data_IF_718105558500
#
_entry.id   IF_718105558500
#
_cell.length_a   1.000
_cell.length_b   1.000
_cell.length_c   1.000
_cell.angle_alpha   90.00
_cell.angle_beta   90.00
_cell.angle_gamma   90.00
#
_symmetry.space_group_name_H-M   'P 1'
#
loop_
_entity.id
_entity.type
_entity.pdbx_description
1 polymer ?
#
# COMPACT_ATOMS: atom_id res chain seq x y z
N UNK A 1 -31.00 -9.03 1.73
CA UNK A 1 -29.93 -9.16 1.02
C UNK A 1 -29.50 -10.65 0.74
N UNK A 2 -29.66 -11.30 -0.53
CA UNK A 2 -29.35 -12.91 -0.37
C UNK A 2 -27.31 -13.01 -0.91
N UNK A 3 -27.19 -14.12 -0.66
CA UNK A 3 -25.77 -14.73 -0.76
C UNK A 3 -25.55 -13.91 -2.31
N UNK A 4 -26.09 -14.36 -3.41
CA UNK A 4 -25.81 -13.77 -4.88
C UNK A 4 -25.75 -12.43 -4.76
N UNK A 5 -26.60 -11.61 -3.83
CA UNK A 5 -26.19 -10.27 -3.87
C UNK A 5 -25.07 -9.80 -3.34
N UNK A 6 -24.49 -10.67 -2.64
CA UNK A 6 -23.06 -10.77 -2.02
C UNK A 6 -21.91 -10.39 -2.84
N UNK A 7 -21.98 -11.78 -3.47
CA UNK A 7 -21.21 -11.96 -4.58
C UNK A 7 -20.86 -11.13 -5.66
N UNK A 8 -22.32 -10.57 -5.98
CA UNK A 8 -22.34 -10.04 -7.25
C UNK A 8 -21.57 -8.19 -6.78
N UNK A 9 -21.53 -7.53 -5.76
CA UNK A 9 -20.88 -6.58 -4.70
C UNK A 9 -20.08 -6.77 -5.00
N UNK A 10 -19.29 -7.63 -4.24
CA UNK A 10 -17.64 -8.19 -4.12
C UNK A 10 -16.87 -8.07 -5.47
N UNK A 11 -17.47 -8.72 -6.57
CA UNK A 11 -16.99 -9.19 -7.73
C UNK A 11 -16.92 -7.34 -8.45
N UNK A 12 -17.97 -6.62 -8.73
CA UNK A 12 -18.04 -5.50 -8.87
C UNK A 12 -17.02 -4.08 -8.04
N UNK A 13 -17.27 -4.31 -6.94
CA UNK A 13 -16.08 -3.67 -5.65
C UNK A 13 -14.80 -4.18 -6.65
N UNK A 14 -14.04 -5.44 -6.66
CA UNK A 14 -12.89 -5.60 -6.57
C UNK A 14 -12.69 -5.49 -8.09
N UNK A 15 -12.93 -5.43 -9.05
CA UNK A 15 -13.29 -4.73 -10.68
C UNK A 15 -13.03 -3.08 -10.41
N UNK A 16 -13.93 -2.47 -9.90
CA UNK A 16 -13.70 -0.63 -10.22
C UNK A 16 -12.34 -0.55 -8.94
N UNK A 17 -11.95 -1.11 -7.43
CA UNK A 17 -10.23 -1.24 -7.20
C UNK A 17 -9.86 -1.42 -8.23
N UNK A 18 -9.43 -2.07 -8.99
CA UNK A 18 -8.85 -3.18 -9.57
C UNK A 18 -8.23 -1.88 -10.87
N UNK A 19 -9.51 -1.18 -11.46
CA UNK A 19 -9.49 -0.48 -12.55
C UNK A 19 -8.40 0.85 -12.25
N UNK A 20 -9.15 1.32 -10.96
CA UNK A 20 -8.65 2.38 -9.92
C UNK A 20 -7.10 2.71 -9.97
N UNK A 21 -6.93 0.88 -9.41
CA UNK A 21 -5.42 0.81 -9.30
C UNK A 21 -4.74 0.87 -10.51
N UNK A 22 -5.08 0.02 -11.43
CA UNK A 22 -4.24 -0.18 -12.70
C UNK A 22 -3.98 1.46 -13.41
N UNK A 23 -4.92 2.11 -13.58
CA UNK A 23 -5.33 3.64 -14.38
C UNK A 23 -4.23 4.41 -13.56
N UNK A 24 -4.15 4.42 -12.01
CA UNK A 24 -3.24 5.51 -11.28
C UNK A 24 -1.84 5.17 -11.02
N UNK A 25 -1.58 3.81 -11.22
CA UNK A 25 -0.14 3.31 -11.57
C UNK A 25 0.96 3.81 -12.52
N UNK A 26 0.25 4.80 -13.72
CA UNK A 26 0.83 5.79 -14.70
C UNK A 26 0.72 6.77 -14.43
N UNK A 27 2.02 7.54 -14.83
CA UNK A 27 1.48 9.11 -15.03
C UNK A 27 1.27 9.23 -16.47
N UNK A 28 1.29 8.71 -17.21
CA UNK A 28 0.71 8.73 -18.47
C UNK A 28 -0.92 8.86 -18.42
N UNK A 29 -1.29 8.19 -17.57
CA UNK A 29 -2.91 7.74 -17.38
C UNK A 29 -3.49 8.33 -16.54
N UNK A 30 -2.60 8.90 -15.43
CA UNK A 30 -3.03 9.77 -14.08
C UNK A 30 -4.45 11.19 -14.46
N UNK A 31 -4.60 11.71 -15.66
CA UNK A 31 -6.03 11.79 -15.79
C UNK A 31 -7.13 11.24 -16.48
N UNK A 32 -6.77 9.84 -16.79
CA UNK A 32 -8.05 9.33 -17.48
C UNK A 32 -8.94 8.84 -15.90
N UNK A 33 -10.44 9.00 -16.32
CA UNK A 33 -11.33 8.68 -15.58
C UNK A 33 -11.64 7.66 -15.88
N UNK A 34 -11.63 6.95 -14.61
CA UNK A 34 -12.16 5.57 -14.85
C UNK A 34 -13.40 4.95 -15.63
N UNK A 35 -14.51 5.72 -14.97
CA UNK A 35 -15.57 5.85 -15.68
C UNK A 35 -15.84 5.78 -16.85
N UNK A 36 -14.75 6.92 -17.63
CA UNK A 36 -15.16 7.13 -18.70
C UNK A 36 -14.49 6.27 -19.70
N UNK A 37 -12.92 5.29 -19.29
CA UNK A 37 -12.48 4.33 -19.92
C UNK A 37 -13.14 2.71 -19.74
N UNK A 38 -14.05 2.59 -18.62
CA UNK A 38 -14.99 1.62 -18.64
C UNK A 38 -16.44 1.80 -19.97
N UNK A 39 -16.69 3.17 -19.70
CA UNK A 39 -18.09 3.14 -20.13
C UNK A 39 -17.66 2.99 -22.24
N UNK A 40 -16.24 3.47 -22.33
CA UNK A 40 -15.69 2.93 -23.78
C UNK A 40 -15.46 2.17 -24.05
N UNK A 41 -15.47 1.26 -23.23
CA UNK A 41 -14.91 -0.57 -23.24
C UNK A 41 -16.12 -0.99 -23.63
N UNK A 42 -17.65 -0.54 -22.80
CA UNK A 42 -18.48 -1.29 -22.93
C UNK A 42 -19.69 -1.38 -24.43
N UNK A 43 -18.84 0.42 -24.85
CA UNK A 43 -19.97 0.79 -25.96
C UNK A 43 -19.13 0.24 -27.49
N UNK A 44 -17.93 -0.63 -27.25
CA UNK A 44 -17.07 -1.12 -28.35
C UNK A 44 -17.52 -2.39 -28.18
N UNK A 45 -17.81 -3.33 -26.77
CA UNK A 45 -18.23 -4.14 -26.19
C UNK A 45 -19.65 -4.73 -27.25
N UNK A 46 -21.00 -3.37 -27.06
CA UNK A 46 -22.07 -3.49 -27.26
C UNK A 46 -22.23 -3.62 -28.43
N UNK A 47 -20.99 -2.81 -29.33
CA UNK A 47 -21.03 -2.79 -30.63
C UNK A 47 -20.83 -3.71 -31.48
N UNK A 48 -19.68 -4.22 -30.94
CA UNK A 48 -19.27 -5.47 -31.59
C UNK A 48 -20.06 -6.78 -30.82
N UNK A 49 -19.93 -6.69 -29.74
CA UNK A 49 -20.56 -8.05 -29.96
C UNK A 49 -22.02 -8.53 -29.50
N UNK A 50 -22.63 -7.30 -29.71
CA UNK A 50 -24.38 -7.10 -29.43
C UNK A 50 -24.57 -7.26 -27.99
N UNK A 51 -23.69 -7.48 -26.74
CA UNK A 51 -24.44 -7.26 -26.12
C UNK A 51 -24.33 -6.39 -24.66
N UNK A 52 -25.36 -6.17 -24.23
CA UNK A 52 -25.50 -4.96 -22.94
C UNK A 52 -25.10 -5.10 -21.81
N UNK A 53 -24.37 -5.19 -21.18
CA UNK A 53 -23.50 -5.11 -19.80
C UNK A 53 -23.92 -4.10 -19.23
N UNK A 54 -24.97 -3.21 -19.00
CA UNK A 54 -25.44 -2.16 -17.98
C UNK A 54 -25.80 -2.02 -16.35
N UNK A 55 -24.65 -1.80 -15.66
CA UNK A 55 -24.81 -1.43 -14.31
C UNK A 55 -23.53 0.20 -14.21
N UNK A 56 -24.22 0.92 -14.59
CA UNK A 56 -22.88 2.20 -14.84
C UNK A 56 -22.63 2.80 -13.62
N UNK A 57 -23.28 2.15 -12.38
CA UNK A 57 -22.97 2.90 -11.08
C UNK A 57 -21.85 1.62 -10.36
N UNK A 58 -21.91 0.77 -10.89
CA UNK A 58 -20.94 -0.14 -9.76
C UNK A 58 -19.40 0.48 -10.54
N UNK A 59 -18.71 1.04 -11.37
CA UNK A 59 -17.76 1.74 -11.97
C UNK A 59 -17.22 2.83 -11.70
N UNK A 60 -16.61 3.69 -10.74
CA UNK A 60 -16.50 4.88 -10.55
C UNK A 60 -15.13 5.57 -10.69
N UNK A 61 -14.68 7.08 -10.12
CA UNK A 61 -13.38 7.09 -9.51
C UNK A 61 -13.44 7.28 -8.15
N UNK A 62 -12.21 6.10 -7.54
CA UNK A 62 -11.98 6.53 -6.41
C UNK A 62 -10.66 7.61 -6.66
N UNK A 63 -11.26 9.05 -6.09
CA UNK A 63 -10.20 9.48 -5.54
C UNK A 63 -9.06 9.40 -5.27
N UNK A 64 -7.56 9.43 -5.19
CA UNK A 64 -6.48 8.94 -4.90
C UNK A 64 -6.56 9.14 -3.50
N UNK A 65 -6.96 9.58 -2.46
CA UNK A 65 -6.66 9.38 -1.44
C UNK A 65 -7.38 8.33 -0.55
N UNK A 66 -8.13 7.97 -1.08
CA UNK A 66 -9.54 7.04 -0.22
C UNK A 66 -8.86 5.52 -1.29
N UNK A 67 -8.41 5.17 -2.83
CA UNK A 67 -7.74 4.56 -3.24
C UNK A 67 -6.82 4.46 -2.45
N UNK A 68 -5.46 5.17 -1.88
CA UNK A 68 -4.33 4.56 -1.20
C UNK A 68 -4.44 3.83 0.04
N UNK A 69 -5.78 4.39 0.48
CA UNK A 69 -6.60 3.35 2.17
C UNK A 69 -6.96 2.30 1.31
N UNK A 70 -7.40 2.08 0.53
CA UNK A 70 -8.21 0.96 0.29
C UNK A 70 -6.65 -0.29 -0.31
N UNK A 71 -6.31 0.70 -0.98
CA UNK A 71 -4.21 -0.56 -1.14
C UNK A 71 -3.41 -1.01 -0.36
N UNK A 72 -3.99 0.12 0.98
CA UNK A 72 -3.25 -0.50 2.30
C UNK A 72 -3.83 -1.82 2.94
N UNK A 73 -5.40 -1.12 2.83
CA UNK A 73 -6.16 -2.36 3.41
C UNK A 73 -6.29 -3.74 2.38
N UNK A 74 -5.80 -3.60 1.44
CA UNK A 74 -5.57 -4.77 0.34
C UNK A 74 -4.37 -5.43 0.86
N UNK A 75 -3.43 -4.87 0.70
CA UNK A 75 -1.98 -5.39 1.04
C UNK A 75 -2.16 -5.77 2.69
N UNK A 76 -2.57 -5.48 3.69
CA UNK A 76 -2.75 -5.72 4.98
C UNK A 76 -3.67 -7.39 5.16
N UNK A 77 -4.76 -7.26 3.90
CA UNK A 77 -5.30 -8.53 4.18
C UNK A 77 -4.82 -9.20 3.60
N UNK A 78 -4.24 -9.26 2.48
CA UNK A 78 -3.42 -9.90 1.34
C UNK A 78 -2.15 -10.91 2.00
N UNK A 79 -1.53 -9.95 2.76
CA UNK A 79 0.10 -10.80 3.54
C UNK A 79 -0.96 -11.36 4.54
N UNK A 80 -1.79 -10.80 5.66
CA UNK A 80 -2.40 -11.56 6.38
C UNK A 80 -2.61 -12.99 6.31
N UNK A 81 -3.67 -13.15 5.08
CA UNK A 81 -3.90 -14.39 4.60
C UNK A 81 -3.06 -15.24 4.33
N UNK A 82 -1.69 -14.72 3.43
CA UNK A 82 -0.36 -15.40 3.53
C UNK A 82 0.08 -16.13 4.76
N UNK A 83 -0.33 -15.49 5.95
CA UNK A 83 -0.17 -16.06 7.59
C UNK A 83 -1.44 -16.83 7.94
N UNK A 84 -2.72 -16.21 7.97
CA UNK A 84 -3.62 -17.12 8.34
C UNK A 84 -4.41 -17.37 7.86
N UNK A 85 -5.08 -18.16 7.19
CA UNK A 85 -6.08 -18.55 6.51
C UNK A 85 -7.22 -19.81 7.22
N UNK A 86 -8.36 -19.53 6.96
CA UNK A 86 -9.63 -19.81 8.20
C UNK A 86 -9.29 -20.52 9.37
N UNK A 87 -8.68 -20.11 9.99
CA UNK A 87 -7.82 -19.61 11.20
C UNK A 87 -6.82 -20.57 11.71
N UNK A 88 -6.21 -21.26 10.19
CA UNK A 88 -4.74 -21.76 10.19
C UNK A 88 -3.54 -21.27 9.99
N UNK A 89 -2.64 -21.38 10.52
CA UNK A 89 -1.40 -20.83 9.81
C UNK A 89 -1.12 -21.75 8.48
N UNK A 90 -1.00 -20.88 7.38
CA UNK A 90 -0.66 -21.84 6.01
C UNK A 90 0.30 -21.04 5.67
N UNK A 91 1.35 -20.51 5.87
CA UNK A 91 2.85 -20.16 5.62
C UNK A 91 3.62 -21.41 5.69
N UNK A 92 4.24 -21.59 4.56
CA UNK A 92 4.92 -22.67 4.47
C UNK A 92 6.26 -22.99 5.25
N UNK A 93 6.91 -21.68 5.31
CA UNK A 93 8.28 -22.12 6.90
C UNK A 93 8.26 -20.60 7.31
N UNK A 94 8.97 -20.33 8.32
CA UNK A 94 9.24 -19.57 9.39
C UNK A 94 9.32 -18.04 8.66
N UNK A 95 10.22 -18.29 7.66
CA UNK A 95 10.91 -17.31 7.07
C UNK A 95 10.08 -16.38 6.26
N UNK A 96 9.27 -17.12 5.31
CA UNK A 96 8.18 -17.05 4.69
C UNK A 96 6.96 -16.52 5.65
N UNK A 97 6.50 -16.76 6.92
CA UNK A 97 5.65 -16.07 7.71
C UNK A 97 6.12 -14.76 8.20
N UNK A 98 7.43 -14.67 8.39
CA UNK A 98 8.54 -13.53 9.00
C UNK A 98 8.21 -12.30 8.14
N UNK A 99 8.28 -12.25 6.64
CA UNK A 99 8.19 -11.53 5.68
C UNK A 99 6.49 -11.25 5.59
N UNK A 100 5.87 -11.95 5.88
CA UNK A 100 4.11 -11.77 5.97
C UNK A 100 4.26 -10.77 6.72
N UNK A 101 4.41 -11.35 8.01
CA UNK A 101 4.17 -10.29 9.51
C UNK A 101 5.34 -8.68 9.09
N UNK A 102 6.40 -8.80 8.50
CA UNK A 102 6.69 -7.40 7.99
C UNK A 102 5.94 -6.55 7.36
N UNK A 103 5.72 -7.51 6.15
CA UNK A 103 4.91 -6.29 4.82
C UNK A 103 3.75 -6.07 5.85
N UNK A 104 2.92 -6.98 6.57
CA UNK A 104 1.70 -6.29 7.36
C UNK A 104 2.13 -5.01 8.51
N UNK A 105 3.10 -5.06 9.34
CA UNK A 105 3.91 -4.70 10.33
C UNK A 105 3.89 -2.86 9.10
N UNK A 106 4.40 -3.10 8.01
CA UNK A 106 4.77 -2.02 6.96
C UNK A 106 3.82 -1.10 6.81
N UNK A 107 2.55 -1.89 6.09
CA UNK A 107 1.35 -1.29 5.81
C UNK A 107 0.68 -0.72 6.77
N UNK A 108 0.57 -1.82 8.14
CA UNK A 108 0.25 -1.09 9.20
C UNK A 108 0.61 0.70 9.63
N UNK A 109 1.95 0.41 9.51
CA UNK A 109 2.29 1.55 9.74
C UNK A 109 2.25 3.14 9.12
N UNK A 110 1.97 2.55 7.68
CA UNK A 110 1.45 3.50 6.67
C UNK A 110 0.08 3.72 6.79
N UNK A 111 -0.92 3.32 7.06
CA UNK A 111 -2.43 3.33 7.01
C UNK A 111 -2.42 4.13 8.88
N UNK A 112 -1.82 3.80 9.86
CA UNK A 112 -1.97 4.17 10.67
C UNK A 112 -2.40 5.74 10.74
N UNK A 113 -0.88 6.00 10.02
CA UNK A 113 -0.26 7.38 10.14
C UNK A 113 -1.88 8.30 9.55
N UNK A 114 -2.29 7.52 8.36
CA UNK A 114 -3.84 8.18 7.30
C UNK A 114 -4.77 8.07 8.07
N UNK A 115 -4.86 7.66 9.56
CA UNK A 115 -5.64 7.54 10.70
C UNK A 115 -5.69 8.72 11.33
N UNK A 116 -6.21 10.26 11.24
CA UNK A 116 -5.84 10.78 12.48
C UNK A 116 -6.94 10.68 13.56
N UNK A 117 -8.39 10.14 12.82
CA UNK A 117 -9.66 10.16 13.68
C UNK A 117 -9.96 8.42 13.34
N UNK A 118 -10.52 8.06 14.92
CA UNK A 118 -11.04 6.83 14.70
C UNK A 118 -12.27 6.44 14.43
N UNK A 119 -12.76 7.31 13.72
CA UNK A 119 -14.73 7.05 13.28
C UNK A 119 -14.75 7.15 12.16
N UNK A 120 -13.39 6.96 11.15
CA UNK A 120 -13.46 6.34 9.71
C UNK A 120 -13.75 4.73 9.25
N UNK A 121 -14.53 4.73 8.51
CA UNK A 121 -14.35 3.37 7.89
C UNK A 121 -12.96 2.02 7.86
N UNK A 122 -11.84 3.17 7.02
CA UNK A 122 -10.56 2.80 7.20
C UNK A 122 -10.21 2.53 8.33
N UNK A 123 -10.38 3.48 9.50
CA UNK A 123 -9.58 3.21 10.85
C UNK A 123 -9.88 2.26 11.71
N UNK A 124 -11.60 2.07 11.48
CA UNK A 124 -12.44 1.12 12.11
C UNK A 124 -11.47 -0.52 11.57
N UNK A 125 -11.66 -0.52 10.08
CA UNK A 125 -11.11 -1.92 9.74
C UNK A 125 -9.45 -2.12 9.95
N UNK A 126 -8.64 -1.01 10.15
CA UNK A 126 -7.16 -1.22 11.00
C UNK A 126 -7.06 -1.29 12.36
N UNK A 127 -8.30 -0.77 13.45
CA UNK A 127 -8.48 -1.90 14.45
C UNK A 127 -8.83 -2.81 14.72
N UNK A 128 -9.75 -3.60 13.72
CA UNK A 128 -10.17 -5.16 13.68
C UNK A 128 -8.96 -5.73 13.15
N UNK A 129 -7.62 -5.07 12.18
CA UNK A 129 -6.66 -5.75 11.92
C UNK A 129 -5.94 -6.21 13.27
N UNK A 130 -5.73 -4.57 13.99
CA UNK A 130 -4.77 -4.64 14.92
C UNK A 130 -5.23 -5.89 16.30
N UNK A 131 -6.66 -5.73 16.67
CA UNK A 131 -7.20 -6.94 16.90
C UNK A 131 -7.08 -8.61 16.26
N UNK A 132 -6.89 -8.81 15.07
CA UNK A 132 -6.59 -10.14 14.81
C UNK A 132 -5.13 -10.18 14.68
N UNK A 133 -3.93 -9.23 14.72
CA UNK A 133 -2.98 -8.91 15.12
C UNK A 133 -2.44 -9.66 15.84
N UNK A 134 -2.42 -9.07 16.55
CA UNK A 134 -2.40 -9.43 18.65
C UNK A 134 -2.52 -11.02 18.97
N UNK A 135 -3.96 -11.13 18.35
CA UNK A 135 -4.37 -12.64 18.18
C UNK A 135 -3.33 -13.87 17.34
N UNK A 136 -2.24 -13.28 16.82
CA UNK A 136 -1.21 -13.98 15.91
C UNK A 136 -0.02 -14.04 16.79
N UNK A 137 -0.01 -12.77 17.72
CA UNK A 137 1.69 -12.71 18.26
C UNK A 137 1.68 -13.49 19.71
N UNK A 138 0.10 -13.60 20.34
CA UNK A 138 -0.20 -14.47 21.09
C UNK A 138 -1.01 -15.84 20.69
N UNK A 139 -0.33 -16.44 19.85
CA UNK A 139 -1.05 -17.93 20.19
C UNK A 139 -1.63 -18.82 21.00
N UNK A 140 -3.05 -19.36 20.47
CA UNK A 140 -3.63 -20.37 21.43
C UNK A 140 -2.47 -21.68 21.79
N UNK A 141 -2.77 -22.20 22.93
CA UNK A 141 -1.46 -23.45 22.68
C UNK A 141 -1.04 -24.06 21.59
N UNK A 142 -2.25 -23.87 20.49
CA UNK A 142 -2.29 -25.12 19.83
C UNK A 142 -1.77 -24.92 18.49
N UNK A 143 -1.30 -23.69 18.62
CA UNK A 143 -0.01 -22.96 17.33
C UNK A 143 1.24 -22.63 17.42
N UNK A 144 2.05 -23.81 17.94
CA UNK A 144 3.24 -23.22 18.71
C UNK A 144 4.20 -24.11 17.56
N UNK A 145 4.24 -23.61 16.38
CA UNK A 145 5.64 -23.65 15.00
C UNK A 145 6.14 -22.84 15.25
N UNK A 146 6.61 -21.50 15.45
CA UNK A 146 7.58 -20.67 15.47
C UNK A 146 7.53 -19.71 16.82
N UNK A 147 9.12 -19.42 16.85
CA UNK A 147 9.36 -18.24 17.88
C UNK A 147 8.77 -17.04 17.55
N UNK A 148 7.64 -16.55 17.67
CA UNK A 148 7.06 -15.61 17.60
C UNK A 148 7.61 -14.26 18.17
N UNK A 149 8.11 -14.83 19.40
CA UNK A 149 8.74 -13.22 20.40
C UNK A 149 9.41 -12.17 19.18
N UNK A 150 10.11 -12.55 17.74
CA UNK A 150 10.51 -11.69 17.14
C UNK A 150 9.38 -10.87 16.57
N UNK A 151 8.08 -11.15 16.63
CA UNK A 151 7.69 -10.51 15.96
C UNK A 151 7.01 -8.62 17.11
N UNK A 152 7.22 -7.99 16.39
CA UNK A 152 7.01 -6.67 16.88
C UNK A 152 5.84 -6.07 17.40
N UNK A 153 5.17 -5.42 18.28
CA UNK A 153 4.28 -5.02 18.51
C UNK A 153 3.99 -3.81 17.63
N UNK A 154 2.34 -3.77 17.17
CA UNK A 154 1.97 -2.40 16.23
C UNK A 154 2.44 -1.29 16.84
N UNK A 155 2.36 -0.06 16.34
CA UNK A 155 2.98 1.20 16.55
C UNK A 155 1.35 1.48 17.31
N UNK A 156 1.13 2.78 17.81
CA UNK A 156 0.30 3.65 17.98
C UNK A 156 0.36 4.88 16.60
N UNK A 157 -0.52 5.48 16.51
CA UNK A 157 -0.97 6.15 15.91
C UNK A 157 0.55 7.50 15.94
N UNK A 158 0.76 7.64 17.01
CA UNK A 158 2.00 8.83 17.66
C UNK A 158 2.96 8.33 17.20
N UNK A 159 3.56 6.96 17.69
CA UNK A 159 4.58 6.42 17.30
C UNK A 159 4.75 6.64 15.67
N UNK A 160 3.76 5.74 15.04
CA UNK A 160 4.42 5.42 13.61
C UNK A 160 4.46 7.22 12.69
N UNK A 161 3.69 8.09 13.40
CA UNK A 161 3.91 9.38 13.14
C UNK A 161 5.40 10.44 13.46
N UNK A 162 5.77 9.94 14.35
CA UNK A 162 6.55 10.36 15.02
C UNK A 162 8.04 9.64 14.57
N UNK A 163 7.93 8.48 14.01
CA UNK A 163 8.91 7.72 13.24
C UNK A 163 8.72 8.12 11.40
N UNK A 164 7.66 8.46 10.84
CA UNK A 164 7.72 8.94 9.87
C UNK A 164 8.41 10.27 9.63
N UNK A 165 8.02 11.19 10.64
CA UNK A 165 8.49 12.59 11.02
C UNK A 165 10.07 12.64 10.95
N UNK A 166 10.66 11.37 11.65
CA UNK A 166 12.31 11.43 11.45
C UNK A 166 12.80 10.56 10.51
N UNK A 167 11.97 10.25 9.67
CA UNK A 167 12.63 9.59 8.66
C UNK A 167 12.84 10.50 7.66
N UNK A 168 11.50 11.35 7.20
CA UNK A 168 11.41 12.66 6.79
C UNK A 168 12.54 13.57 6.32
N UNK A 169 12.60 13.74 8.27
CA UNK A 169 13.65 14.53 8.52
C UNK A 169 15.19 14.63 8.12
N UNK A 170 15.34 12.87 8.24
CA UNK A 170 16.90 12.45 7.70
C UNK A 170 16.77 12.70 6.23
N UNK A 171 15.72 12.27 5.53
CA UNK A 171 15.77 12.60 3.91
C UNK A 171 16.15 13.58 3.41
N UNK A 172 15.58 14.63 3.96
CA UNK A 172 15.50 15.96 3.98
C UNK A 172 17.50 16.12 4.29
N UNK A 173 17.69 16.05 5.31
CA UNK A 173 19.29 16.53 5.62
C UNK A 173 20.28 15.28 4.75
N UNK A 174 19.84 14.38 4.24
CA UNK A 174 21.15 13.27 3.11
C UNK A 174 20.59 14.10 1.52
N UNK A 175 19.79 14.73 1.63
CA UNK A 175 19.42 15.27 0.16
C UNK A 175 20.43 16.10 0.03
N UNK A 176 20.34 17.29 1.38
CA UNK A 176 21.39 18.63 1.37
C UNK A 176 22.67 18.42 1.18
N UNK A 177 23.10 17.55 2.24
CA UNK A 177 24.29 16.65 2.59
C UNK A 177 24.77 16.39 0.88
N UNK A 178 24.08 15.56 0.18
CA UNK A 178 24.67 15.22 -1.18
C UNK A 178 24.55 16.36 -2.06
N UNK A 179 24.16 16.92 -2.00
CA UNK A 179 23.82 18.86 -2.69
C UNK A 179 25.34 19.09 -2.33
N UNK A 180 25.81 19.17 -1.50
CA UNK A 180 26.61 19.90 -0.70
C UNK A 180 28.28 19.12 -1.00
N UNK A 181 28.13 18.25 -0.87
CA UNK A 181 29.49 17.18 -1.59
C UNK A 181 29.59 17.42 -3.26
N UNK A 182 28.39 16.86 -3.76
CA UNK A 182 28.69 17.39 -5.40
C UNK A 182 29.31 18.36 -5.68
N UNK A 183 28.98 19.81 -5.14
CA UNK A 183 29.49 20.84 -5.40
C UNK A 183 30.61 21.27 -5.17
N UNK A 184 31.55 20.61 -4.01
CA UNK A 184 32.47 20.63 -3.69
C UNK A 184 33.58 19.89 -4.64
N UNK A 185 32.99 18.69 -4.83
CA UNK A 185 33.81 17.92 -6.12
C UNK A 185 33.84 18.55 -6.96
N UNK A 186 32.48 18.83 -7.42
CA UNK A 186 33.06 19.81 -8.78
C UNK A 186 33.95 21.41 -8.61
N UNK A 187 33.90 22.00 -7.66
CA UNK A 187 35.04 23.12 -7.58
C UNK A 187 36.35 22.65 -7.62
N UNK A 188 36.32 21.21 -7.05
CA UNK A 188 37.44 20.82 -6.89
C UNK A 188 38.00 20.52 -8.41
N UNK A 189 37.95 20.02 -9.14
CA UNK A 189 37.41 19.53 -10.67
C UNK A 189 38.10 20.64 -11.52
N UNK A 190 37.68 21.72 -10.86
CA UNK A 190 37.44 23.16 -12.06
C UNK A 190 39.04 23.26 -11.37
N UNK A 191 39.56 23.73 -10.47
CA UNK A 191 40.84 24.00 -9.32
C UNK A 191 41.65 22.92 -10.04
N UNK A 192 41.43 22.18 -10.12
CA UNK A 192 42.09 20.48 -10.88
C UNK A 192 43.01 21.15 -12.23
N UNK A 193 41.39 21.52 -12.74
CA UNK A 193 41.75 21.49 -14.66
C UNK A 193 42.38 23.18 -14.85
N UNK A 194 42.49 24.04 -13.86
CA UNK A 194 43.40 24.83 -14.20
C UNK A 194 44.58 25.12 -13.68
N UNK A 195 44.81 24.19 -12.93
CA UNK A 195 46.00 24.40 -12.29
C UNK A 195 46.97 23.80 -13.58
N UNK A 196 46.23 22.67 -14.36
CA UNK A 196 46.76 21.60 -14.97
C UNK A 196 47.07 22.74 -16.29
N UNK A 197 46.40 24.03 -16.78
CA UNK A 197 46.51 24.93 -17.54
C UNK A 197 47.45 25.67 -17.05
N UNK A 198 47.84 25.94 -16.25
CA UNK A 198 49.12 26.98 -15.75
C UNK A 198 50.42 26.10 -15.60
N UNK A 199 50.77 24.80 -15.64
CA UNK A 199 51.75 24.31 -16.02
C UNK A 199 52.15 23.50 -17.20
N UNK A 200 51.01 23.62 -17.85
CA UNK A 200 51.46 24.11 -19.50
C UNK A 200 51.75 24.84 -20.12
#
# INVERSE_FOLDING_TARGET
>A
MTQRDHEYIYHWASLNYWLNAELNKSTFYKNICVKEFYNNMESYVQDILKYGVLMDDEIFDINKDELDKIHILFNIYSNYQGIINNGEIVCKNENICLDYYRKCFQEYKNGIIMCPKYDTDFCKELEKFQEKYEKIKNPEPRTNIYDYNIIKPLPSHKEALQEYLSELKRKKITIATLSVICSMFGIILILFCLYKVQIN
#
